data_IF_516360995160
#
_entry.id   IF_516360995160
#
_cell.length_a   1.000
_cell.length_b   1.000
_cell.length_c   1.000
_cell.angle_alpha   90.00
_cell.angle_beta   90.00
_cell.angle_gamma   90.00
#
_symmetry.space_group_name_H-M   'P 1'
#
loop_
_entity.id
_entity.type
_entity.pdbx_description
1 polymer ?
#
# COMPACT_ATOMS: atom_id res chain seq x y z
N UNK A 1 -24.93 -8.54 -23.11
CA UNK A 1 -23.51 -8.87 -24.18
C UNK A 1 -22.22 -8.47 -22.82
N UNK A 2 -21.70 -9.17 -22.37
CA UNK A 2 -20.83 -8.27 -21.57
C UNK A 2 -19.65 -8.17 -22.21
N UNK A 3 -19.00 -6.88 -22.40
CA UNK A 3 -17.59 -6.89 -23.05
C UNK A 3 -16.68 -7.34 -22.23
N UNK A 4 -15.92 -8.06 -22.79
CA UNK A 4 -14.82 -8.58 -22.00
C UNK A 4 -13.71 -7.47 -21.94
N UNK A 5 -13.39 -6.41 -20.93
CA UNK A 5 -12.32 -5.28 -20.90
C UNK A 5 -11.02 -6.31 -21.15
N UNK A 6 -10.23 -6.06 -22.47
CA UNK A 6 -8.99 -6.71 -22.58
C UNK A 6 -8.17 -6.68 -22.04
N UNK A 7 -7.59 -7.34 -20.93
CA UNK A 7 -6.42 -7.00 -19.88
C UNK A 7 -5.45 -6.54 -20.51
N UNK A 8 -4.74 -5.45 -19.87
CA UNK A 8 -3.80 -4.77 -20.57
C UNK A 8 -2.45 -5.62 -20.27
N UNK A 9 -1.24 -5.65 -21.38
CA UNK A 9 -0.11 -6.11 -21.34
C UNK A 9 0.33 -4.82 -20.47
N UNK A 10 1.54 -6.02 -19.70
CA UNK A 10 2.32 -4.90 -18.57
C UNK A 10 2.82 -4.16 -19.43
N UNK A 11 3.13 -2.82 -19.12
CA UNK A 11 4.17 -2.36 -19.32
C UNK A 11 5.58 -2.38 -18.70
N UNK A 12 5.50 -2.96 -17.55
CA UNK A 12 6.89 -3.42 -16.93
C UNK A 12 6.48 -4.66 -15.71
N UNK A 13 7.63 -5.41 -15.60
CA UNK A 13 7.75 -6.07 -14.48
C UNK A 13 8.69 -6.10 -13.95
N UNK A 14 8.17 -6.17 -12.41
CA UNK A 14 9.14 -5.83 -10.65
C UNK A 14 8.78 -7.40 -9.89
N UNK A 15 10.08 -7.67 -9.59
CA UNK A 15 10.23 -9.16 -8.84
C UNK A 15 10.83 -8.74 -7.65
N UNK A 16 10.17 -8.87 -6.20
CA UNK A 16 9.94 -8.77 -5.39
C UNK A 16 10.49 -9.81 -4.54
N UNK A 17 11.35 -9.75 -3.73
CA UNK A 17 11.67 -10.91 -2.57
C UNK A 17 11.82 -10.11 -1.01
N UNK A 18 11.89 -11.05 -0.07
CA UNK A 18 11.93 -10.36 1.35
C UNK A 18 13.10 -9.66 1.38
N UNK A 19 13.76 -8.46 2.17
CA UNK A 19 14.84 -7.73 2.24
C UNK A 19 15.47 -8.81 2.94
N UNK A 20 14.64 -8.64 3.67
CA UNK A 20 15.26 -9.53 5.02
C UNK A 20 15.16 -11.22 4.87
N UNK A 21 16.27 -11.90 4.67
CA UNK A 21 15.99 -13.38 4.27
C UNK A 21 16.23 -14.13 5.94
N UNK A 22 16.22 -13.84 6.88
CA UNK A 22 16.24 -13.87 8.12
C UNK A 22 14.97 -14.11 8.94
N UNK A 23 14.59 -15.32 9.24
CA UNK A 23 13.20 -14.96 10.45
C UNK A 23 13.79 -14.08 11.94
N UNK A 24 12.28 -13.24 11.26
CA UNK A 24 12.92 -12.04 12.56
C UNK A 24 12.31 -12.33 13.93
N UNK A 25 11.72 -13.88 14.62
CA UNK A 25 11.68 -14.37 15.66
C UNK A 25 12.26 -15.21 16.26
N UNK A 26 13.45 -16.05 15.12
CA UNK A 26 14.17 -17.08 15.99
C UNK A 26 16.07 -16.63 15.05
N UNK A 27 16.11 -15.67 14.24
CA UNK A 27 16.79 -15.23 13.41
C UNK A 27 16.85 -16.36 12.41
N UNK A 28 16.29 -17.53 11.94
CA UNK A 28 16.78 -18.68 11.36
C UNK A 28 16.39 -18.18 9.66
N UNK A 29 17.65 -18.95 8.55
CA UNK A 29 17.09 -18.46 7.83
C UNK A 29 16.07 -18.59 6.86
N UNK A 30 15.03 -17.59 6.45
CA UNK A 30 14.37 -18.08 5.92
C UNK A 30 13.97 -18.85 4.25
N UNK A 31 13.32 -19.64 3.90
CA UNK A 31 13.14 -19.94 2.34
C UNK A 31 12.36 -19.74 1.60
N UNK A 32 12.51 -19.67 0.62
CA UNK A 32 11.73 -19.10 -0.22
C UNK A 32 10.81 -20.14 -0.63
N UNK A 33 9.07 -19.80 -0.47
CA UNK A 33 8.29 -20.83 -0.61
C UNK A 33 7.79 -21.06 -1.70
N UNK A 34 7.24 -19.69 -2.29
CA UNK A 34 6.42 -19.45 -3.50
C UNK A 34 6.67 -18.23 -4.16
N UNK A 35 6.56 -18.03 -5.28
CA UNK A 35 5.77 -16.69 -5.69
C UNK A 35 4.23 -16.56 -6.00
N UNK A 36 3.96 -15.28 -6.07
CA UNK A 36 2.43 -14.96 -6.52
C UNK A 36 3.01 -14.05 -7.21
N UNK A 37 1.60 -13.72 -7.91
CA UNK A 37 2.05 -12.71 -9.53
C UNK A 37 0.55 -12.04 -9.13
N UNK A 38 0.67 -10.53 -9.55
CA UNK A 38 -0.13 -9.10 -9.09
C UNK A 38 0.13 -8.27 -10.29
N UNK A 39 -0.88 -7.78 -11.28
CA UNK A 39 -1.26 -6.62 -11.56
C UNK A 39 -1.42 -5.42 -10.91
N UNK A 40 -0.93 -4.43 -10.94
CA UNK A 40 -1.09 -2.95 -10.01
C UNK A 40 -1.18 -2.19 -11.30
N UNK A 41 -2.17 -1.35 -11.13
CA UNK A 41 -2.43 -0.29 -12.00
C UNK A 41 -1.90 1.13 -11.58
N UNK A 42 -0.54 1.83 -12.00
CA UNK A 42 -0.22 3.19 -11.41
C UNK A 42 -0.10 4.12 -12.11
N UNK A 43 -0.08 5.79 -12.05
CA UNK A 43 0.19 6.46 -12.35
C UNK A 43 1.35 6.65 -13.79
N UNK A 44 2.29 5.58 -13.61
CA UNK A 44 2.78 5.31 -14.80
C UNK A 44 2.53 4.37 -15.75
N UNK A 45 1.60 3.29 -15.70
CA UNK A 45 1.24 2.25 -15.77
C UNK A 45 0.82 1.09 -15.23
N UNK A 46 0.74 -0.02 -16.29
CA UNK A 46 0.47 -1.16 -15.54
C UNK A 46 1.63 -1.88 -15.24
N UNK A 47 1.88 -2.39 -13.37
CA UNK A 47 2.92 -3.09 -13.47
C UNK A 47 2.37 -4.51 -12.91
N UNK A 48 3.16 -5.09 -13.39
CA UNK A 48 3.18 -6.69 -12.74
C UNK A 48 4.31 -6.96 -11.95
N UNK A 49 3.72 -7.87 -10.96
CA UNK A 49 4.53 -7.81 -9.28
C UNK A 49 4.90 -9.14 -9.66
N UNK A 50 5.86 -9.87 -9.73
CA UNK A 50 6.12 -11.07 -9.02
C UNK A 50 6.55 -10.89 -7.92
N UNK A 51 6.11 -11.62 -6.18
CA UNK A 51 6.12 -11.47 -5.19
C UNK A 51 6.68 -12.83 -5.07
N UNK A 52 7.64 -12.51 -4.01
CA UNK A 52 8.69 -14.03 -3.21
C UNK A 52 8.09 -14.03 -1.99
N UNK A 53 7.43 -15.53 -2.02
CA UNK A 53 7.43 -15.05 -0.20
C UNK A 53 8.17 -16.38 0.52
N UNK A 54 8.49 -15.50 1.55
CA UNK A 54 9.48 -16.07 2.58
C UNK A 54 8.78 -17.09 3.82
N UNK A 55 9.22 -17.87 4.03
CA UNK A 55 8.76 -18.66 5.36
C UNK A 55 9.88 -19.16 6.07
N UNK A 56 9.20 -19.43 7.63
CA UNK A 56 10.71 -19.76 9.15
C UNK A 56 10.54 -21.48 8.62
N UNK A 57 11.43 -21.87 8.38
CA UNK A 57 11.39 -23.67 8.15
C UNK A 57 11.70 -24.03 9.85
N UNK A 58 11.89 -23.50 10.63
CA UNK A 58 12.28 -23.49 12.27
C UNK A 58 11.02 -24.18 13.25
N UNK A 59 10.54 -25.28 13.03
CA UNK A 59 9.33 -25.87 13.73
C UNK A 59 9.19 -25.25 15.02
N UNK A 60 10.24 -25.33 15.96
CA UNK A 60 10.07 -24.46 17.31
C UNK A 60 9.65 -23.11 17.41
N UNK A 61 9.83 -22.11 16.39
CA UNK A 61 9.22 -20.75 16.18
C UNK A 61 7.73 -20.39 16.16
N UNK A 62 7.44 -19.63 16.70
CA UNK A 62 6.05 -19.36 16.45
C UNK A 62 5.43 -18.39 15.47
N UNK A 63 6.75 -18.18 14.06
CA UNK A 63 6.24 -18.14 12.99
C UNK A 63 6.57 -19.06 12.06
N UNK A 64 6.82 -20.47 12.55
CA UNK A 64 7.03 -21.70 12.01
C UNK A 64 5.96 -21.61 10.65
N UNK A 65 6.40 -21.66 9.21
CA UNK A 65 5.28 -21.73 8.09
C UNK A 65 4.53 -20.34 7.58
N UNK A 66 4.15 -19.42 8.50
CA UNK A 66 3.27 -18.30 8.59
C UNK A 66 4.54 -16.98 7.19
N UNK A 67 3.49 -16.75 6.42
CA UNK A 67 4.21 -16.33 4.97
C UNK A 67 4.82 -14.78 5.67
N UNK A 68 5.69 -14.35 5.06
CA UNK A 68 6.68 -13.31 5.29
C UNK A 68 6.76 -12.78 3.94
N UNK A 69 5.94 -11.84 3.82
CA UNK A 69 6.28 -10.66 2.51
C UNK A 69 6.85 -9.81 2.13
N UNK A 70 7.48 -9.45 1.08
CA UNK A 70 8.29 -7.94 0.78
C UNK A 70 7.96 -6.84 1.20
N UNK A 71 8.77 -5.94 2.07
CA UNK A 71 7.89 -4.59 2.71
C UNK A 71 7.87 -4.18 1.18
N UNK A 72 8.77 -4.23 0.11
CA UNK A 72 8.43 -3.07 -1.29
C UNK A 72 7.21 -3.58 -1.83
N UNK A 73 6.27 -4.82 -1.29
CA UNK A 73 5.07 -4.78 -1.97
C UNK A 73 3.83 -3.70 -1.43
N UNK A 74 4.02 -3.50 0.02
CA UNK A 74 3.30 -2.59 1.00
C UNK A 74 3.81 -1.31 0.27
N UNK A 75 4.85 -0.64 -0.19
CA UNK A 75 4.97 0.48 -0.73
C UNK A 75 4.68 0.58 -1.90
N UNK A 76 4.07 -0.25 -3.11
CA UNK A 76 3.43 -0.54 -3.95
C UNK A 76 1.97 0.15 -3.84
N UNK A 77 0.97 -1.22 -3.03
CA UNK A 77 -0.12 -1.25 -3.41
C UNK A 77 -0.52 -1.53 -1.75
N UNK A 78 -1.92 -1.25 -1.59
CA UNK A 78 -2.08 -2.29 -0.21
C UNK A 78 -2.79 -3.41 -0.42
N UNK A 79 -2.63 -4.49 0.45
CA UNK A 79 -3.55 -5.75 0.09
C UNK A 79 -4.70 -6.00 -0.45
N UNK A 80 -5.12 -6.60 -1.78
CA UNK A 80 -6.02 -6.79 -2.33
C UNK A 80 -6.61 -6.11 -3.44
N UNK A 81 -5.61 -4.97 -3.32
CA UNK A 81 -6.17 -3.93 -4.55
C UNK A 81 -5.73 -3.94 -5.96
N UNK A 82 -6.35 -3.49 -6.80
CA UNK A 82 -5.83 -3.15 -8.22
C UNK A 82 -4.79 -1.92 -8.58
N UNK A 83 -5.25 -0.95 -7.43
CA UNK A 83 -4.75 0.25 -7.96
C UNK A 83 -3.44 0.57 -7.04
N UNK A 84 -2.21 1.06 -7.47
CA UNK A 84 -1.28 1.39 -6.61
C UNK A 84 -1.53 2.43 -5.35
N UNK A 85 -0.51 2.70 -4.75
CA UNK A 85 -0.77 3.86 -3.59
C UNK A 85 -0.90 5.48 -3.94
N UNK A 86 0.40 5.41 -5.30
CA UNK A 86 0.09 6.72 -6.26
C UNK A 86 -1.12 7.28 -6.36
N UNK A 87 -1.93 5.88 -7.26
CA UNK A 87 -3.02 6.66 -8.02
C UNK A 87 -4.29 6.96 -6.33
N UNK A 88 -3.94 6.13 -5.25
CA UNK A 88 -4.95 6.49 -4.12
C UNK A 88 -4.40 8.03 -4.14
N UNK A 89 -3.39 8.19 -3.63
CA UNK A 89 -2.68 9.11 -2.97
C UNK A 89 -3.14 10.75 -4.16
N UNK A 90 -3.31 10.60 -5.30
CA UNK A 90 -3.64 11.24 -6.67
C UNK A 90 -5.05 11.66 -6.37
N UNK A 91 -5.85 10.37 -5.84
CA UNK A 91 -7.40 10.47 -5.68
C UNK A 91 -7.41 11.70 -4.79
N UNK A 92 -6.99 11.07 -3.46
CA UNK A 92 -6.97 12.12 -2.36
C UNK A 92 -6.76 13.81 -2.41
N UNK A 93 -5.77 14.20 -3.15
CA UNK A 93 -5.14 15.34 -3.69
C UNK A 93 -6.44 16.15 -4.37
N UNK A 94 -6.71 15.37 -5.62
CA UNK A 94 -8.19 15.61 -6.47
C UNK A 94 -9.62 16.00 -5.49
N UNK A 95 -9.88 15.39 -4.57
CA UNK A 95 -10.56 15.29 -3.55
C UNK A 95 -10.74 16.50 -2.70
N UNK A 96 -9.25 16.86 -1.99
CA UNK A 96 -9.23 17.33 -0.73
C UNK A 96 -8.38 18.65 -0.82
N UNK A 97 -7.43 19.17 -1.95
CA UNK A 97 -6.91 20.40 -2.27
C UNK A 97 -7.63 20.86 -3.18
N UNK A 98 -8.11 20.24 -4.57
CA UNK A 98 -8.91 20.54 -6.10
C UNK A 98 -10.43 20.46 -5.46
N UNK A 99 -10.88 19.48 -4.98
CA UNK A 99 -12.21 19.87 -4.96
C UNK A 99 -12.76 19.13 -6.03
N UNK A 100 -12.36 18.52 -6.71
CA UNK A 100 -12.43 17.75 -7.73
C UNK A 100 -13.74 16.54 -7.29
N UNK A 101 -14.62 16.70 -8.12
CA UNK A 101 -15.64 15.50 -8.45
C UNK A 101 -15.31 13.79 -8.64
N UNK A 102 -15.90 13.20 -8.41
CA UNK A 102 -15.57 11.79 -8.69
C UNK A 102 -15.15 11.75 -10.43
N UNK A 103 -16.67 12.37 -10.62
CA UNK A 103 -16.39 12.65 -12.63
C UNK A 103 -15.04 13.34 -12.86
N UNK A 104 -14.41 14.23 -12.45
CA UNK A 104 -13.33 15.09 -12.88
C UNK A 104 -12.24 13.98 -12.48
N UNK A 105 -12.40 13.76 -11.49
CA UNK A 105 -11.27 12.75 -10.53
C UNK A 105 -10.61 11.48 -12.08
N UNK A 106 -12.09 10.78 -12.38
CA UNK A 106 -12.13 9.78 -13.51
C UNK A 106 -11.48 10.32 -14.60
N UNK A 107 -11.87 11.54 -15.44
CA UNK A 107 -11.51 12.09 -16.71
C UNK A 107 -9.98 12.32 -16.34
N UNK A 108 -9.50 12.83 -15.10
CA UNK A 108 -8.07 13.34 -14.95
C UNK A 108 -7.07 12.20 -15.07
N UNK A 109 -7.38 10.86 -14.59
CA UNK A 109 -6.83 9.28 -14.26
C UNK A 109 -7.08 8.83 -15.57
N UNK A 110 -7.93 9.15 -16.60
CA UNK A 110 -8.21 8.92 -17.94
C UNK A 110 -7.17 9.38 -19.09
N UNK A 111 -7.05 10.91 -19.02
CA UNK A 111 -6.21 11.51 -19.62
C UNK A 111 -4.35 11.45 -19.18
N UNK A 112 -4.16 10.54 -17.94
CA UNK A 112 -3.08 9.97 -17.65
C UNK A 112 -3.00 8.04 -17.99
N UNK A 113 -4.18 7.93 -18.83
CA UNK A 113 -3.95 6.39 -19.35
C UNK A 113 -4.27 5.46 -17.98
N UNK A 114 -4.53 5.79 -17.01
CA UNK A 114 -5.42 4.82 -15.96
C UNK A 114 -6.61 4.46 -15.95
N UNK A 115 -6.68 2.89 -16.68
CA UNK A 115 -7.52 2.78 -16.43
C UNK A 115 -8.54 2.53 -15.51
N UNK A 116 -9.36 3.20 -14.91
CA UNK A 116 -10.62 2.88 -13.65
C UNK A 116 -11.73 3.12 -14.15
N UNK A 117 -13.11 2.51 -13.64
CA UNK A 117 -14.53 3.19 -13.70
C UNK A 117 -14.45 4.45 -12.65
N UNK A 118 -15.59 4.97 -13.33
CA UNK A 118 -15.91 5.71 -12.08
C UNK A 118 -16.20 5.52 -10.81
N UNK A 119 -17.05 4.08 -10.78
CA UNK A 119 -17.27 3.21 -9.39
C UNK A 119 -15.99 2.70 -8.87
N UNK A 120 -14.94 2.62 -9.08
CA UNK A 120 -13.70 2.22 -9.10
C UNK A 120 -13.18 3.77 -8.08
N UNK A 121 -13.20 4.44 -8.69
CA UNK A 121 -12.79 6.02 -8.42
C UNK A 121 -13.42 6.25 -6.91
N UNK A 122 -14.87 6.05 -7.17
CA UNK A 122 -15.72 6.19 -5.46
C UNK A 122 -15.20 5.28 -4.45
N UNK A 123 -15.05 3.81 -4.97
CA UNK A 123 -14.44 3.15 -3.74
C UNK A 123 -12.81 3.46 -3.28
N UNK A 124 -12.08 4.09 -4.04
CA UNK A 124 -10.78 4.95 -3.44
C UNK A 124 -10.86 5.70 -2.84
N UNK A 125 -12.13 7.02 -3.25
CA UNK A 125 -12.27 7.88 -2.38
C UNK A 125 -12.66 7.17 -1.06
N UNK A 126 -13.62 6.37 -0.93
CA UNK A 126 -13.85 6.04 0.32
C UNK A 126 -12.67 5.08 0.89
N UNK A 127 -12.02 4.53 0.52
CA UNK A 127 -10.94 3.96 1.29
C UNK A 127 -9.74 4.72 1.16
N UNK A 128 -9.50 6.33 0.59
CA UNK A 128 -8.78 7.14 0.86
C UNK A 128 -9.04 7.47 2.70
N UNK A 129 -10.44 7.69 2.40
CA UNK A 129 -11.47 8.47 3.79
C UNK A 129 -11.27 7.83 4.83
N UNK A 130 -11.11 6.27 4.77
CA UNK A 130 -11.12 5.05 5.95
C UNK A 130 -9.73 5.24 6.29
N UNK A 131 -8.78 5.52 5.28
CA UNK A 131 -6.82 5.69 6.11
C UNK A 131 -7.22 6.92 6.37
N UNK A 132 -7.77 7.67 6.16
CA UNK A 132 -7.50 9.13 7.02
C UNK A 132 -8.19 8.85 8.32
N UNK A 133 -9.29 8.66 8.23
CA UNK A 133 -10.49 8.32 9.28
C UNK A 133 -9.80 7.33 10.64
N UNK A 134 -8.70 6.08 10.01
CA UNK A 134 -8.13 5.22 10.96
C UNK A 134 -7.38 5.70 11.36
N UNK A 135 -6.43 6.68 10.95
CA UNK A 135 -5.44 7.38 11.67
C UNK A 135 -5.84 8.30 12.52
N UNK A 136 -6.67 8.09 12.65
CA UNK A 136 -7.59 9.33 14.03
C UNK A 136 -8.09 7.99 14.97
N UNK A 137 -8.33 6.85 14.86
CA UNK A 137 -9.19 6.02 15.50
C UNK A 137 -7.75 4.97 16.08
N UNK A 138 -8.24 5.72 17.37
CA UNK A 138 -7.63 4.34 18.09
C UNK A 138 -8.72 3.47 18.98
N UNK A 139 -8.72 2.24 18.19
CA UNK A 139 -9.16 0.96 18.39
C UNK A 139 -9.05 0.23 19.16
N UNK A 140 -9.57 -0.30 20.50
CA UNK A 140 -9.23 -1.79 21.21
C UNK A 140 -9.00 -3.06 20.54
N UNK A 141 -9.78 -3.49 19.52
CA UNK A 141 -9.53 -4.57 18.88
C UNK A 141 -8.19 -4.61 17.91
N UNK A 142 -7.95 -3.28 17.16
CA UNK A 142 -7.00 -2.98 16.79
C UNK A 142 -5.70 -2.94 17.78
N UNK A 143 -5.54 -2.50 18.74
CA UNK A 143 -4.46 -2.76 19.90
C UNK A 143 -4.20 -3.79 20.22
N UNK A 144 -5.38 -4.78 20.20
CA UNK A 144 -5.06 -6.09 20.80
C UNK A 144 -4.61 -7.16 19.40
N UNK A 145 -4.89 -7.21 18.33
CA UNK A 145 -4.72 -7.62 17.58
C UNK A 145 -2.90 -7.45 17.30
N UNK A 146 -2.29 -5.95 17.02
CA UNK A 146 -1.12 -5.44 17.46
C UNK A 146 -0.43 -5.85 18.35
N UNK A 147 -0.85 -5.98 20.00
CA UNK A 147 -0.33 -6.30 20.83
C UNK A 147 0.04 -8.07 20.63
N UNK A 148 -0.66 -8.71 20.18
CA UNK A 148 -0.21 -10.04 19.98
C UNK A 148 0.67 -10.43 19.00
N UNK A 149 1.33 -9.74 18.31
CA UNK A 149 2.63 -9.89 17.54
C UNK A 149 3.78 -9.96 18.45
N UNK A 150 3.58 -9.41 19.65
CA UNK A 150 4.55 -9.24 20.51
C UNK A 150 5.85 -8.03 19.95
N UNK A 151 5.75 -7.59 18.77
CA UNK A 151 6.20 -6.10 18.03
C UNK A 151 5.68 -5.54 17.41
N UNK A 152 5.98 -4.19 16.66
CA UNK A 152 5.94 -3.79 15.97
C UNK A 152 6.74 -3.29 14.73
N UNK A 153 6.77 -3.61 13.44
CA UNK A 153 7.51 -2.54 12.35
C UNK A 153 6.96 -1.95 11.66
N UNK A 154 7.31 -0.58 11.79
CA UNK A 154 7.19 0.74 11.23
C UNK A 154 7.86 1.02 9.72
N UNK A 155 6.65 1.10 8.82
CA UNK A 155 6.80 1.62 7.28
C UNK A 155 6.13 2.77 7.41
N UNK A 156 7.08 4.61 7.21
CA UNK A 156 6.73 5.70 6.90
C UNK A 156 6.91 6.40 5.29
N UNK A 157 5.95 6.31 4.73
CA UNK A 157 5.94 6.19 3.24
C UNK A 157 5.89 7.94 2.69
N UNK A 158 5.70 8.50 1.88
CA UNK A 158 5.52 10.03 1.29
C UNK A 158 5.43 9.60 0.20
N UNK A 159 3.58 9.72 -0.22
CA UNK A 159 3.57 9.12 -1.56
C UNK A 159 2.90 11.29 -2.47
N UNK A 160 3.73 11.32 -3.22
CA UNK A 160 4.17 12.45 -3.57
C UNK A 160 2.86 12.41 -4.93
N UNK A 161 2.13 13.50 -5.22
CA UNK A 161 1.49 13.68 -6.52
C UNK A 161 1.85 14.58 -7.38
N UNK A 162 2.82 15.44 -7.08
CA UNK A 162 3.27 16.21 -7.85
C UNK A 162 4.61 17.42 -7.06
N UNK A 163 5.26 17.92 -7.92
CA UNK A 163 6.10 18.67 -7.29
C UNK A 163 5.82 20.10 -6.88
N UNK A 164 6.03 20.62 -5.29
CA UNK A 164 5.54 21.52 -4.96
C UNK A 164 4.29 21.96 -3.98
N UNK A 165 3.67 20.08 -3.86
CA UNK A 165 1.43 19.86 -3.34
C UNK A 165 2.03 19.42 -2.06
N UNK A 166 1.12 19.06 -1.28
CA UNK A 166 1.25 18.30 -0.39
C UNK A 166 1.55 17.06 -0.42
N UNK A 167 2.30 16.17 0.72
CA UNK A 167 2.57 15.04 0.75
C UNK A 167 1.57 13.62 1.42
N UNK A 168 1.44 12.78 0.72
CA UNK A 168 0.32 12.12 2.08
C UNK A 168 1.24 11.06 2.45
N UNK A 169 1.26 11.39 3.89
CA UNK A 169 2.38 10.27 4.56
C UNK A 169 1.33 9.24 5.44
N UNK A 170 2.16 7.94 5.41
CA UNK A 170 1.10 6.68 5.27
C UNK A 170 2.11 6.01 6.41
N UNK A 171 1.99 5.79 7.51
CA UNK A 171 2.52 5.06 8.54
C UNK A 171 1.82 3.83 8.74
N UNK A 172 2.54 2.51 8.42
CA UNK A 172 1.65 1.26 8.39
C UNK A 172 3.12 0.16 9.40
N UNK A 173 1.84 -0.51 10.01
CA UNK A 173 2.50 -1.69 11.00
C UNK A 173 2.65 -3.11 8.88
N UNK A 174 4.12 -3.16 9.19
CA UNK A 174 4.47 -4.22 8.07
C UNK A 174 3.99 -5.30 8.02
N UNK A 175 4.14 -6.13 9.45
CA UNK A 175 3.87 -7.36 9.36
C UNK A 175 2.06 -8.44 8.97
N UNK A 176 1.63 -6.82 9.25
CA UNK A 176 0.18 -7.15 8.58
C UNK A 176 -0.41 -6.29 7.55
N UNK A 177 0.41 -5.33 7.11
CA UNK A 177 0.17 -4.55 6.02
C UNK A 177 -1.23 -3.41 6.48
N UNK A 178 -1.25 -3.32 7.84
CA UNK A 178 -2.22 -2.33 9.04
C UNK A 178 -1.71 -0.85 8.38
N UNK A 179 -2.55 -0.15 7.91
CA UNK A 179 -2.24 1.57 7.93
C UNK A 179 -2.53 1.91 9.04
N UNK A 180 -1.35 2.38 10.14
CA UNK A 180 -1.91 2.82 10.97
C UNK A 180 -2.26 4.54 11.41
N UNK A 181 -1.61 4.92 9.89
CA UNK A 181 -1.93 6.50 10.16
C UNK A 181 -1.99 6.58 8.53
N UNK A 182 -2.61 7.75 8.49
CA UNK A 182 -2.14 8.71 6.89
C UNK A 182 -2.68 9.56 7.25
N UNK A 183 -1.56 10.61 6.53
CA UNK A 183 -1.81 12.01 6.46
C UNK A 183 -0.94 13.14 5.99
N UNK A 184 -2.28 13.95 5.33
CA UNK A 184 -1.15 14.89 4.03
C UNK A 184 -0.18 16.09 4.99
N UNK A 185 0.87 16.55 4.61
CA UNK A 185 1.71 17.35 4.81
C UNK A 185 2.01 17.87 4.04
N UNK A 186 2.64 19.55 4.21
CA UNK A 186 2.18 20.44 3.23
C UNK A 186 4.71 20.34 2.96
N UNK A 187 5.43 19.77 4.39
CA UNK A 187 6.79 19.65 4.07
C UNK A 187 7.08 18.44 4.59
N UNK A 188 8.05 17.98 4.08
CA UNK A 188 9.14 16.64 4.52
C UNK A 188 10.00 16.64 4.93
N UNK A 189 9.84 17.96 6.13
CA UNK A 189 10.77 17.99 7.54
C UNK A 189 11.04 17.27 8.54
N UNK A 190 11.88 17.76 9.03
CA UNK A 190 12.07 16.71 9.82
C UNK A 190 10.94 17.12 11.38
N UNK A 191 10.52 18.23 11.26
CA UNK A 191 9.98 18.23 12.67
C UNK A 191 8.19 18.25 12.63
N UNK A 192 8.09 18.10 11.27
CA UNK A 192 6.63 17.78 11.04
C UNK A 192 6.43 15.93 10.47
N UNK A 193 7.25 15.87 10.20
CA UNK A 193 7.45 13.86 10.48
C UNK A 193 7.41 13.29 11.58
N UNK A 194 8.07 14.02 12.64
CA UNK A 194 8.47 13.88 14.35
C UNK A 194 6.70 13.87 14.61
N UNK A 195 6.41 14.49 14.42
CA UNK A 195 4.44 14.47 14.54
C UNK A 195 3.92 13.54 14.50
N UNK A 196 4.15 12.64 13.43
CA UNK A 196 3.60 11.09 12.94
C UNK A 196 3.96 10.26 14.03
N UNK A 197 4.84 10.43 14.33
CA UNK A 197 5.12 9.22 16.01
C UNK A 197 4.60 9.31 17.22
#
# INVERSE_FOLDING_TARGET
>A
MGGKTRREESSREQRLRPEVMECRDCGERLRLAYSTWRKVATLEGMLQLKVSIGRCVNPACARYHLPTHPLEEGHIALPYYEYGLDVLAFIGRQRYCERSTAAQIHAALEQRAVRISQRNVQYLLERYDELVALSVRDSPERRARLAAQGRLILAIDGLQPDVGHEVLWVIREVLSGEVLLARSLLSSCQAELIALL
#
